data_IF_217981371504
#
_entry.id   IF_217981371504
#
_cell.length_a   1.000
_cell.length_b   1.000
_cell.length_c   1.000
_cell.angle_alpha   90.00
_cell.angle_beta   90.00
_cell.angle_gamma   90.00
#
_symmetry.space_group_name_H-M   'P 1'
#
loop_
_entity.id
_entity.type
_entity.pdbx_description
1 polymer ?
#
# COMPACT_ATOMS: atom_id res chain seq x y z
N UNK A 1 21.30 7.77 27.53
CA UNK A 1 20.19 7.54 26.55
C UNK A 1 20.42 6.44 25.59
N UNK A 2 19.78 5.61 25.76
CA UNK A 2 19.34 5.13 24.44
C UNK A 2 18.94 5.54 23.14
N UNK A 3 20.32 5.03 22.11
CA UNK A 3 19.69 6.06 20.62
C UNK A 3 18.66 5.53 20.16
N UNK A 4 17.51 6.11 20.21
CA UNK A 4 16.41 5.44 19.40
C UNK A 4 16.51 4.90 17.91
N UNK A 5 16.95 3.97 17.41
CA UNK A 5 17.56 3.66 16.06
C UNK A 5 16.35 4.52 14.79
N UNK A 6 17.51 5.48 13.93
CA UNK A 6 16.43 6.39 12.76
C UNK A 6 15.51 4.93 12.63
N UNK A 7 14.36 4.99 12.49
CA UNK A 7 13.26 3.91 12.15
C UNK A 7 12.77 4.20 10.83
N UNK A 8 13.42 3.77 9.66
CA UNK A 8 13.51 4.25 8.35
C UNK A 8 12.19 3.20 8.30
N UNK A 9 10.99 4.54 7.73
CA UNK A 9 9.71 3.88 7.36
C UNK A 9 9.32 2.56 7.01
N UNK A 10 8.92 1.27 7.58
CA UNK A 10 8.67 -0.28 7.15
C UNK A 10 8.72 -0.18 5.52
N UNK A 11 7.86 0.82 4.42
CA UNK A 11 7.32 1.71 3.16
C UNK A 11 9.12 1.63 2.59
N UNK A 12 9.78 1.86 2.88
CA UNK A 12 11.45 1.51 2.36
C UNK A 12 12.36 0.68 2.79
N UNK A 13 11.76 -0.65 3.33
CA UNK A 13 12.80 -1.26 4.10
C UNK A 13 12.65 -2.45 2.82
N UNK A 14 13.01 -2.55 1.93
CA UNK A 14 13.62 -3.28 0.75
C UNK A 14 14.12 -5.00 1.31
N UNK A 15 14.84 -4.84 2.23
CA UNK A 15 15.23 -6.00 3.15
C UNK A 15 13.99 -7.48 3.67
N UNK A 16 14.78 -8.64 2.93
CA UNK A 16 13.55 -9.74 3.36
C UNK A 16 13.71 -10.21 4.72
N UNK A 17 14.76 -9.20 5.73
CA UNK A 17 15.06 -9.26 7.08
C UNK A 17 13.05 -9.39 7.81
N UNK A 18 13.10 -10.02 8.91
CA UNK A 18 11.58 -9.81 9.77
C UNK A 18 11.40 -8.95 10.47
N UNK A 19 10.98 -8.21 10.47
CA UNK A 19 10.31 -6.96 11.29
C UNK A 19 9.58 -7.35 12.61
N UNK A 20 9.79 -7.02 13.99
CA UNK A 20 8.83 -7.35 14.83
C UNK A 20 7.44 -7.02 14.54
N UNK A 21 6.24 -7.89 15.44
CA UNK A 21 4.98 -7.32 14.96
C UNK A 21 4.77 -7.32 13.57
N UNK A 22 5.29 -7.63 12.64
CA UNK A 22 4.95 -7.76 11.06
C UNK A 22 4.08 -9.10 10.59
N UNK A 23 3.19 -8.70 10.74
CA UNK A 23 1.93 -9.71 10.16
C UNK A 23 2.26 -9.71 8.23
N UNK A 24 1.71 -10.93 7.29
CA UNK A 24 1.60 -10.82 6.12
C UNK A 24 0.12 -11.88 6.05
N UNK A 25 -0.23 -10.90 5.00
CA UNK A 25 -1.75 -12.34 4.55
C UNK A 25 -1.58 -11.87 2.74
N UNK A 26 -1.86 -12.90 2.14
CA UNK A 26 -2.15 -12.88 0.94
C UNK A 26 -3.19 -11.84 0.39
N UNK A 27 -2.27 -11.39 -1.05
CA UNK A 27 -3.57 -9.67 -1.70
C UNK A 27 -4.42 -10.46 -2.54
N UNK A 28 -5.72 -10.29 -1.93
CA UNK A 28 -7.28 -10.72 -3.00
C UNK A 28 -6.55 -10.80 -4.52
N UNK A 29 -6.95 -11.98 -4.81
CA UNK A 29 -6.91 -12.33 -6.36
C UNK A 29 -5.45 -12.39 -6.91
N UNK A 30 -4.42 -12.65 -5.78
CA UNK A 30 -3.25 -12.88 -6.04
C UNK A 30 -2.55 -13.53 -5.07
N UNK A 31 -3.15 -14.18 -4.67
CA UNK A 31 -2.69 -15.11 -3.94
C UNK A 31 -1.80 -16.45 -4.38
N UNK A 32 -0.72 -16.84 -3.48
CA UNK A 32 0.39 -17.24 -4.12
C UNK A 32 1.81 -16.54 -4.43
N UNK A 33 1.11 -15.54 -5.19
CA UNK A 33 1.90 -14.18 -5.70
C UNK A 33 2.33 -13.33 -5.35
N UNK A 34 1.84 -13.04 -4.16
CA UNK A 34 2.02 -11.56 -3.57
C UNK A 34 1.28 -11.37 -2.07
N UNK A 35 2.15 -11.26 -0.97
CA UNK A 35 1.44 -10.83 0.38
C UNK A 35 1.83 -9.37 0.67
N UNK A 36 1.15 -9.08 1.40
CA UNK A 36 0.94 -7.33 2.02
C UNK A 36 1.42 -7.80 3.87
N UNK A 37 2.02 -6.72 4.43
CA UNK A 37 1.91 -6.90 5.68
C UNK A 37 1.66 -5.77 6.47
N UNK A 38 0.75 -5.86 7.49
CA UNK A 38 0.01 -4.86 8.34
C UNK A 38 1.25 -3.53 8.66
N UNK A 39 2.42 -3.70 8.09
CA UNK A 39 3.32 -2.53 8.33
C UNK A 39 3.49 -1.82 6.85
N UNK A 40 2.62 -2.52 5.67
CA UNK A 40 2.70 -2.04 4.68
C UNK A 40 3.65 -2.06 3.62
N UNK A 41 4.02 -3.59 4.24
CA UNK A 41 5.50 -3.65 3.25
C UNK A 41 4.63 -4.73 2.29
N UNK A 42 5.29 -4.74 0.75
CA UNK A 42 4.56 -5.55 -0.21
C UNK A 42 5.88 -6.65 -0.14
N UNK A 43 5.31 -8.14 -0.78
CA UNK A 43 6.36 -9.27 -0.52
C UNK A 43 6.20 -9.83 -2.03
N UNK A 44 7.09 -9.89 -2.95
CA UNK A 44 6.54 -10.82 -3.99
C UNK A 44 7.10 -12.13 -3.74
N UNK A 45 5.83 -13.49 -3.86
CA UNK A 45 6.91 -14.98 -3.55
C UNK A 45 7.47 -15.20 -4.78
N UNK A 46 8.33 -16.05 -4.07
CA UNK A 46 9.16 -17.20 -5.12
C UNK A 46 8.29 -18.04 -6.30
N UNK A 47 8.71 -17.91 -7.41
CA UNK A 47 8.08 -18.25 -8.63
C UNK A 47 8.84 -18.74 -9.56
N UNK A 48 8.28 -19.91 -10.14
CA UNK A 48 8.85 -19.99 -11.92
C UNK A 48 7.97 -19.64 -12.69
N UNK A 49 8.05 -18.79 -13.95
CA UNK A 49 7.32 -18.87 -15.02
C UNK A 49 7.10 -19.82 -15.67
N UNK A 50 5.23 -20.35 -15.62
CA UNK A 50 4.97 -21.22 -16.87
C UNK A 50 5.06 -20.57 -18.33
N UNK A 51 5.94 -21.52 -19.08
CA UNK A 51 6.42 -21.34 -20.31
C UNK A 51 7.22 -22.08 -20.85
N UNK A 52 7.83 -22.04 -22.32
CA UNK A 52 8.86 -23.24 -22.58
C UNK A 52 10.02 -22.59 -22.21
N UNK A 53 10.32 -20.97 -22.08
CA UNK A 53 11.31 -20.85 -21.15
C UNK A 53 10.98 -20.70 -19.50
N UNK A 54 11.52 -21.16 -19.00
CA UNK A 54 11.15 -21.35 -17.03
C UNK A 54 11.78 -19.99 -16.65
N UNK A 55 11.50 -19.06 -16.04
CA UNK A 55 12.48 -18.46 -15.26
C UNK A 55 12.21 -18.06 -13.95
N UNK A 56 13.51 -18.37 -13.26
CA UNK A 56 13.08 -17.84 -11.97
C UNK A 56 13.16 -16.41 -11.26
N UNK A 57 12.35 -16.57 -10.35
CA UNK A 57 11.69 -15.10 -9.64
C UNK A 57 12.26 -15.38 -8.13
N UNK A 58 12.96 -14.91 -7.64
CA UNK A 58 13.39 -15.10 -6.37
C UNK A 58 12.47 -14.51 -5.20
N UNK A 59 12.03 -14.59 -3.98
CA UNK A 59 11.56 -13.58 -3.15
C UNK A 59 11.71 -12.33 -2.76
N UNK A 60 10.99 -11.18 -3.00
CA UNK A 60 11.56 -9.98 -3.00
C UNK A 60 10.61 -8.93 -2.21
N UNK A 61 11.26 -7.90 -1.68
CA UNK A 61 10.08 -6.75 -1.03
C UNK A 61 10.11 -6.29 -2.37
N UNK A 62 8.71 -5.47 -2.88
CA UNK A 62 8.45 -4.42 -3.81
C UNK A 62 8.63 -3.28 -3.51
N UNK A 63 9.22 -2.33 -4.17
CA UNK A 63 9.73 -1.42 -4.16
C UNK A 63 8.50 -0.44 -4.42
N UNK A 64 7.82 0.41 -3.21
CA UNK A 64 7.01 1.58 -3.14
C UNK A 64 7.09 2.82 -4.06
N UNK A 65 5.88 3.11 -4.76
CA UNK A 65 5.73 4.31 -5.36
C UNK A 65 4.94 5.46 -4.75
N UNK A 66 5.28 6.20 -5.24
CA UNK A 66 4.16 7.84 -4.34
C UNK A 66 4.30 8.51 -5.86
N UNK A 67 2.96 8.99 -6.01
CA UNK A 67 2.99 10.35 -6.36
C UNK A 67 3.43 11.43 -5.68
N UNK A 68 3.74 12.49 -6.51
CA UNK A 68 3.83 13.69 -5.86
C UNK A 68 3.39 14.99 -6.83
N UNK A 69 2.13 15.80 -6.32
CA UNK A 69 1.28 16.64 -6.79
C UNK A 69 2.38 18.23 -6.18
N UNK A 70 2.28 19.00 -7.46
CA UNK A 70 2.46 20.23 -6.67
C UNK A 70 1.19 21.09 -6.78
N UNK A 71 1.07 21.72 -5.67
CA UNK A 71 0.13 22.80 -5.49
C UNK A 71 0.11 23.91 -6.40
N UNK A 72 -0.65 25.25 -6.28
CA UNK A 72 -0.52 26.36 -7.02
C UNK A 72 0.08 27.29 -6.36
N UNK A 73 0.16 26.92 -4.77
CA UNK A 73 1.31 27.48 -3.95
C UNK A 73 2.52 27.54 -3.81
N UNK A 74 2.76 26.31 -4.35
CA UNK A 74 4.27 25.92 -4.20
C UNK A 74 4.82 24.45 -3.10
N UNK A 75 3.03 24.46 -2.71
CA UNK A 75 3.38 23.46 -1.64
C UNK A 75 3.22 21.53 -2.69
N UNK A 76 3.97 20.80 -1.81
CA UNK A 76 4.11 19.05 -2.63
C UNK A 76 2.98 18.84 -1.77
N UNK A 77 1.96 17.93 -2.47
CA UNK A 77 1.52 16.94 -1.74
C UNK A 77 1.42 15.33 -2.34
N UNK A 78 1.64 14.68 -1.12
CA UNK A 78 2.13 13.22 -1.62
C UNK A 78 0.75 12.41 -1.65
N UNK A 79 0.31 11.55 -2.74
CA UNK A 79 -0.44 10.36 -2.26
C UNK A 79 0.32 9.37 -1.95
N UNK A 80 -0.99 8.27 -1.25
CA UNK A 80 -0.89 7.08 -0.68
C UNK A 80 -0.16 5.91 -1.25
N UNK A 81 1.05 5.76 -0.79
CA UNK A 81 1.82 4.43 -1.66
C UNK A 81 1.10 3.66 -2.22
N UNK A 82 1.65 3.18 -3.19
CA UNK A 82 1.47 2.15 -4.25
C UNK A 82 2.12 1.00 -4.88
N UNK A 83 1.45 -0.34 -4.99
CA UNK A 83 2.57 -0.98 -5.92
C UNK A 83 1.81 -1.57 -7.42
N UNK A 84 2.87 -2.16 -8.02
CA UNK A 84 1.64 -2.63 -9.60
C UNK A 84 2.22 -4.00 -9.54
N UNK A 85 1.23 -4.90 -9.48
CA UNK A 85 1.18 -6.29 -9.08
C UNK A 85 0.98 -7.03 -10.48
N UNK A 86 1.56 -7.66 -11.19
CA UNK A 86 1.49 -8.66 -12.46
C UNK A 86 0.84 -10.16 -12.20
N UNK A 87 -0.27 -10.22 -12.80
CA UNK A 87 -0.77 -11.32 -12.83
C UNK A 87 -0.83 -11.86 -14.41
N UNK A 88 -0.82 -13.27 -14.68
CA UNK A 88 -1.45 -13.33 -16.12
C UNK A 88 -0.94 -12.44 -17.44
N UNK A 89 0.10 -11.70 -17.46
CA UNK A 89 0.98 -10.62 -18.35
C UNK A 89 -0.09 -9.32 -18.07
N UNK A 90 -0.79 -9.36 -16.73
CA UNK A 90 -1.60 -8.31 -16.09
C UNK A 90 -1.50 -7.32 -15.47
N UNK A 91 -1.10 -6.27 -15.76
CA UNK A 91 -0.50 -5.18 -14.47
C UNK A 91 -1.85 -4.16 -14.31
N UNK A 92 -1.29 -4.69 -12.40
CA UNK A 92 -2.87 -3.08 -12.07
C UNK A 92 -1.81 -2.42 -10.81
N UNK A 93 -2.22 -1.43 -10.89
CA UNK A 93 -2.08 -0.81 -9.57
C UNK A 93 -2.87 -0.98 -8.26
N UNK A 94 -2.38 -1.11 -7.25
CA UNK A 94 -3.18 -0.64 -6.51
C UNK A 94 -2.48 -0.65 -4.90
N UNK A 95 -3.33 0.72 -4.33
CA UNK A 95 -3.05 1.49 -3.50
C UNK A 95 -2.47 0.71 -1.82
N UNK A 96 -1.44 0.84 -1.25
CA UNK A 96 -1.02 0.33 0.29
C UNK A 96 -2.27 0.41 1.28
N UNK A 97 -3.15 1.72 1.29
CA UNK A 97 -3.52 1.73 2.57
C UNK A 97 -4.92 1.42 2.31
N UNK A 98 -5.44 0.95 1.08
CA UNK A 98 -6.79 -0.13 0.52
C UNK A 98 -6.49 -1.26 1.10
N UNK A 99 -5.47 -2.17 0.65
CA UNK A 99 -5.17 -3.06 1.17
C UNK A 99 -4.72 -3.68 2.60
N UNK A 100 -4.07 -3.13 3.72
CA UNK A 100 -3.41 -2.75 5.01
C UNK A 100 -5.37 -2.40 5.75
N UNK A 101 -5.83 -1.73 4.79
CA UNK A 101 -7.85 -1.28 5.69
C UNK A 101 -8.62 -2.57 5.45
N UNK A 102 -8.42 -3.41 3.97
CA UNK A 102 -8.85 -4.38 3.94
C UNK A 102 -8.80 -5.68 5.16
N UNK A 103 -7.87 -5.92 4.57
CA UNK A 103 -7.06 -7.17 5.36
C UNK A 103 -6.77 -7.25 7.02
N UNK A 104 -6.72 -6.04 7.57
CA UNK A 104 -6.40 -5.42 8.93
C UNK A 104 -6.85 -4.53 9.89
N UNK A 105 -8.14 -3.96 9.00
CA UNK A 105 -8.97 -3.20 9.62
C UNK A 105 -10.64 -4.14 9.52
N UNK A 106 -10.95 -3.71 8.15
CA UNK A 106 -12.30 -4.32 8.24
C UNK A 106 -12.52 -4.72 6.51
N UNK A 107 -13.05 -5.65 6.01
CA UNK A 107 -13.30 -5.93 4.88
C UNK A 107 -14.18 -5.25 4.12
N UNK A 108 -13.88 -4.96 2.86
CA UNK A 108 -14.72 -3.91 1.93
C UNK A 108 -14.00 -4.10 0.36
N UNK A 109 -15.09 -4.11 -0.79
CA UNK A 109 -15.07 -3.79 -1.96
C UNK A 109 -13.64 -3.40 -2.67
N UNK A 110 -12.49 -3.66 -2.88
CA UNK A 110 -11.33 -3.02 -2.94
C UNK A 110 -11.48 -2.42 -4.06
N UNK A 111 -12.68 -3.21 -5.33
CA UNK A 111 -12.79 -3.03 -6.69
C UNK A 111 -13.58 -1.52 -7.25
N UNK A 112 -14.46 -1.42 -5.63
CA UNK A 112 -15.51 -0.13 -5.66
C UNK A 112 -14.69 1.09 -5.63
N UNK A 113 -14.46 2.46 -7.15
CA UNK A 113 -13.56 3.48 -6.67
C UNK A 113 -14.56 4.30 -6.20
N UNK A 114 -15.88 4.10 -5.54
CA UNK A 114 -16.44 5.35 -4.83
C UNK A 114 -16.39 4.99 -3.47
N UNK A 115 -15.68 3.90 -3.02
CA UNK A 115 -14.94 3.47 -1.33
C UNK A 115 -13.66 4.05 -1.58
N UNK A 116 -13.20 4.86 -0.44
CA UNK A 116 -12.05 5.76 -0.39
C UNK A 116 -11.74 5.65 1.25
N UNK A 117 -10.29 4.87 1.27
CA UNK A 117 -9.60 5.13 2.67
C UNK A 117 -8.42 6.29 2.95
N UNK A 118 -8.78 7.11 3.88
CA UNK A 118 -8.16 8.34 3.93
C UNK A 118 -6.91 7.81 5.37
N UNK A 119 -6.56 8.72 5.60
CA UNK A 119 -5.02 8.57 6.72
C UNK A 119 -5.79 9.71 7.38
N UNK A 120 -5.59 9.71 8.66
CA UNK A 120 -6.26 10.51 9.80
C UNK A 120 -5.47 12.18 9.89
N UNK A 121 -4.15 11.90 10.17
CA UNK A 121 -2.90 12.49 10.32
C UNK A 121 -2.57 13.89 8.98
N UNK A 122 -3.34 13.46 7.69
CA UNK A 122 -2.43 13.91 6.59
C UNK A 122 -1.31 13.96 5.88
N UNK A 123 -0.62 12.56 7.05
CA UNK A 123 0.36 11.95 6.19
C UNK A 123 0.04 10.65 5.69
N UNK A 124 0.40 10.90 4.07
CA UNK A 124 0.51 9.78 3.19
C UNK A 124 1.16 8.23 3.37
N UNK A 125 2.32 8.51 4.28
CA UNK A 125 3.28 7.77 4.68
C UNK A 125 2.55 7.02 6.04
N UNK A 126 2.29 7.91 6.74
CA UNK A 126 1.51 6.87 8.29
C UNK A 126 0.07 6.11 7.92
N UNK A 127 0.74 5.12 7.02
CA UNK A 127 -0.38 4.06 6.73
C UNK A 127 -1.06 3.17 8.06
N UNK A 128 -0.55 3.11 9.03
CA UNK A 128 -0.86 1.95 9.91
C UNK A 128 -2.20 1.79 9.94
N UNK A 129 -2.49 0.73 10.25
CA UNK A 129 -4.29 0.47 10.45
C UNK A 129 -5.32 1.37 11.03
N UNK A 130 -5.27 1.64 12.24
CA UNK A 130 -5.20 2.79 13.37
C UNK A 130 -5.26 4.16 12.43
N UNK A 131 -4.89 4.41 12.15
CA UNK A 131 -4.51 5.99 11.45
C UNK A 131 -5.11 5.64 9.96
N UNK A 132 -5.73 4.54 9.46
CA UNK A 132 -7.28 4.77 8.39
C UNK A 132 -8.07 4.71 8.82
N UNK A 133 -9.05 5.35 7.67
CA UNK A 133 -10.70 5.25 7.80
C UNK A 133 -11.31 5.15 6.07
N UNK A 134 -12.11 4.83 6.83
CA UNK A 134 -13.16 4.18 5.31
C UNK A 134 -14.29 5.62 5.14
N UNK A 135 -14.04 5.95 4.10
CA UNK A 135 -15.13 6.94 3.78
C UNK A 135 -15.60 6.84 2.59
N UNK A 136 -16.96 7.45 2.19
CA UNK A 136 -17.85 7.33 0.63
C UNK A 136 -17.16 8.67 -0.09
N UNK A 137 -17.07 8.71 -1.45
CA UNK A 137 -16.53 9.53 -2.28
C UNK A 137 -17.52 10.92 -1.44
N UNK A 138 -18.86 10.66 -1.49
CA UNK A 138 -19.78 11.62 -1.13
C UNK A 138 -18.91 12.72 -0.41
N UNK A 139 -18.77 12.19 0.53
CA UNK A 139 -17.96 12.80 1.74
C UNK A 139 -16.60 13.66 1.34
N UNK A 140 -16.28 13.32 0.63
CA UNK A 140 -15.32 14.40 0.26
C UNK A 140 -15.59 15.52 -1.33
N UNK A 141 -16.65 15.59 -1.63
CA UNK A 141 -17.01 16.71 -2.19
C UNK A 141 -17.78 17.51 -0.78
N UNK A 142 -18.64 17.13 -0.40
CA UNK A 142 -19.07 18.28 0.72
C UNK A 142 -17.99 18.71 1.38
N UNK A 143 -16.93 18.10 1.83
CA UNK A 143 -15.64 18.86 2.17
C UNK A 143 -15.15 19.83 1.92
N UNK A 144 -15.01 19.75 0.19
CA UNK A 144 -14.50 20.95 -0.66
C UNK A 144 -15.80 21.70 -0.86
N UNK A 145 -16.82 21.39 -0.57
CA UNK A 145 -18.03 22.51 -1.05
C UNK A 145 -18.15 24.01 0.07
N UNK A 146 -17.98 22.82 0.89
CA UNK A 146 -17.78 23.86 2.38
C UNK A 146 -16.97 24.89 2.55
N UNK A 147 -15.71 24.99 2.06
CA UNK A 147 -14.48 25.68 2.30
C UNK A 147 -14.49 26.71 0.99
N UNK A 148 -15.37 26.73 0.24
CA UNK A 148 -15.31 27.60 -0.93
C UNK A 148 -16.51 29.07 -0.47
#
# INVERSE_FOLDING_TARGET
MKKVPKTYSALFDLSLKKRPGELWKDIPGYEGLYKVSNQGRVKALKMVTSGKQQKWHPERIMQLSIIIHERKDGSLRLDNPYVTLCKSQRKRKVFITRLIFHLFVQPFDIGNPMVRVYVKDDNPLNIHHSNLELRDAIWSINKATKQG
#
